data_IF_571307733090
#
_entry.id   IF_571307733090
#
_cell.length_a   1.000
_cell.length_b   1.000
_cell.length_c   1.000
_cell.angle_alpha   90.00
_cell.angle_beta   90.00
_cell.angle_gamma   90.00
#
_symmetry.space_group_name_H-M   'P 1'
#
loop_
_entity.id
_entity.type
_entity.pdbx_description
1 polymer ?
#
# COMPACT_ATOMS: atom_id res chain seq x y z
N UNK A 1 -26.41 21.13 1.77
CA UNK A 1 -26.10 21.14 0.70
C UNK A 1 -25.12 20.16 -0.01
N UNK A 2 -25.72 19.89 -1.29
CA UNK A 2 -25.20 18.64 -1.96
C UNK A 2 -23.95 18.33 -1.82
N UNK A 3 -22.96 17.29 -1.97
CA UNK A 3 -22.10 17.03 -2.20
C UNK A 3 -21.73 16.62 -3.21
N UNK A 4 -21.43 17.70 -4.33
CA UNK A 4 -21.31 16.84 -6.17
C UNK A 4 -20.10 16.49 -6.41
N UNK A 5 -20.19 15.05 -6.87
CA UNK A 5 -19.17 13.85 -7.29
C UNK A 5 -18.03 14.51 -7.14
N UNK A 6 -17.57 13.59 -6.78
CA UNK A 6 -15.52 14.04 -6.53
C UNK A 6 -15.09 13.26 -7.68
N UNK A 7 -15.70 12.77 -8.79
CA UNK A 7 -15.50 11.64 -9.79
C UNK A 7 -14.39 12.18 -10.47
N UNK A 8 -13.66 13.64 -10.35
CA UNK A 8 -12.97 14.52 -11.46
C UNK A 8 -11.44 14.24 -11.28
N UNK A 9 -11.07 13.11 -10.53
CA UNK A 9 -9.79 12.27 -9.73
C UNK A 9 -9.21 11.57 -9.83
N UNK A 10 -9.48 10.20 -10.56
CA UNK A 10 -8.93 9.17 -10.98
C UNK A 10 -7.95 9.31 -12.26
N UNK A 11 -6.63 8.98 -11.66
CA UNK A 11 -5.66 9.30 -12.59
C UNK A 11 -5.87 7.97 -13.44
N UNK A 12 -5.31 7.63 -14.75
CA UNK A 12 -5.10 6.44 -15.54
C UNK A 12 -4.77 5.25 -14.19
N UNK A 13 -5.38 4.21 -14.38
CA UNK A 13 -4.83 3.32 -13.59
C UNK A 13 -5.13 3.12 -11.99
N UNK A 14 -5.74 4.25 -11.12
CA UNK A 14 -6.06 4.52 -9.89
C UNK A 14 -6.92 4.61 -9.90
N UNK A 15 -7.93 3.60 -8.88
CA UNK A 15 -9.10 4.01 -8.01
C UNK A 15 -9.57 3.86 -6.63
N UNK A 16 -10.06 4.61 -5.81
CA UNK A 16 -10.74 4.51 -4.42
C UNK A 16 -11.36 3.00 -4.32
N UNK A 17 -10.92 1.97 -3.39
CA UNK A 17 -11.49 1.25 -3.70
C UNK A 17 -12.35 1.10 -2.27
N UNK A 18 -11.91 2.08 -1.11
CA UNK A 18 -12.67 1.61 0.40
C UNK A 18 -12.88 3.66 0.66
N UNK A 19 -13.88 3.83 0.99
CA UNK A 19 -13.82 5.60 1.11
C UNK A 19 -13.98 5.29 3.18
N UNK A 20 -13.16 6.00 3.54
CA UNK A 20 -14.11 6.25 5.19
C UNK A 20 -15.08 7.18 5.02
N UNK A 21 -16.19 6.95 5.38
CA UNK A 21 -17.48 8.27 5.73
C UNK A 21 -16.99 8.94 6.80
N UNK A 22 -16.85 10.45 7.21
CA UNK A 22 -16.63 10.92 7.99
C UNK A 22 -17.97 10.99 8.94
N UNK A 23 -17.57 10.78 10.50
CA UNK A 23 -18.98 10.68 11.38
C UNK A 23 -19.67 12.31 11.42
N UNK A 24 -20.88 11.73 11.70
CA UNK A 24 -21.94 13.06 11.82
C UNK A 24 -21.52 13.45 13.26
N UNK A 25 -21.78 15.11 13.97
CA UNK A 25 -21.65 15.84 15.00
C UNK A 25 -21.97 14.48 16.31
N UNK A 26 -23.39 13.79 15.73
CA UNK A 26 -24.14 13.17 16.84
C UNK A 26 -23.19 11.96 16.79
N UNK A 27 -22.71 10.51 15.83
CA UNK A 27 -21.54 9.94 16.02
C UNK A 27 -20.37 10.17 16.57
N UNK A 28 -20.22 11.31 16.76
CA UNK A 28 -18.98 11.84 17.32
C UNK A 28 -18.97 11.78 18.83
N UNK A 29 -20.25 12.27 19.27
CA UNK A 29 -21.04 12.08 20.62
C UNK A 29 -20.93 10.51 21.09
N UNK A 30 -21.38 9.60 20.52
CA UNK A 30 -21.47 8.11 20.55
C UNK A 30 -19.76 7.47 21.06
N UNK A 31 -19.86 6.73 22.19
CA UNK A 31 -18.21 6.06 22.61
C UNK A 31 -18.74 5.25 21.67
N UNK A 32 -19.56 4.43 21.63
CA UNK A 32 -19.54 3.23 20.39
C UNK A 32 -19.05 3.37 19.17
N UNK A 33 -18.95 4.43 18.38
CA UNK A 33 -19.46 4.59 17.27
C UNK A 33 -18.16 3.95 16.48
N UNK A 34 -18.63 2.97 15.10
CA UNK A 34 -17.72 2.24 14.39
C UNK A 34 -17.63 3.27 13.30
N UNK A 35 -16.80 3.73 12.63
CA UNK A 35 -16.41 4.18 11.53
C UNK A 35 -16.72 3.66 10.50
N UNK A 36 -17.44 3.87 9.63
CA UNK A 36 -18.28 3.42 8.86
C UNK A 36 -17.29 3.24 7.37
N UNK A 37 -17.17 2.42 6.32
CA UNK A 37 -16.62 2.42 5.24
C UNK A 37 -17.34 1.96 4.54
N UNK A 38 -17.36 2.29 3.85
CA UNK A 38 -18.03 2.32 1.61
C UNK A 38 -16.91 1.87 1.06
N UNK A 39 -17.73 0.99 0.40
CA UNK A 39 -16.71 -0.13 -0.76
C UNK A 39 -17.10 0.63 -1.94
N UNK A 40 -15.92 0.94 -2.88
CA UNK A 40 -16.36 1.61 -4.36
C UNK A 40 -17.08 0.38 -4.97
N UNK A 41 -18.12 0.65 -5.47
CA UNK A 41 -18.24 -0.69 -6.36
C UNK A 41 -17.94 -0.44 -8.58
N UNK A 42 -17.85 -0.04 -8.39
CA UNK A 42 -16.80 0.15 -9.52
C UNK A 42 -15.68 -0.27 -9.64
N UNK A 43 -14.89 -0.24 -8.17
CA UNK A 43 -13.43 -0.81 -7.88
C UNK A 43 -14.14 -2.48 -7.92
N UNK A 44 -14.68 -2.90 -7.08
CA UNK A 44 -15.76 -4.37 -6.94
C UNK A 44 -16.00 -4.47 -8.62
N UNK A 45 -16.33 -3.80 -9.20
CA UNK A 45 -16.69 -4.86 -10.59
C UNK A 45 -15.32 -4.61 -11.43
N UNK A 46 -14.27 -3.99 -11.54
CA UNK A 46 -13.16 -3.87 -11.66
C UNK A 46 -12.14 -5.03 -11.92
N UNK A 47 -12.40 -5.55 -10.08
CA UNK A 47 -11.59 -6.58 -9.10
C UNK A 47 -12.31 -8.01 -9.86
N UNK A 48 -13.61 -8.17 -9.89
CA UNK A 48 -14.36 -9.10 -10.38
C UNK A 48 -14.53 -9.69 -11.90
N UNK A 49 -14.11 -8.77 -12.77
CA UNK A 49 -14.17 -8.80 -13.89
C UNK A 49 -12.84 -9.10 -14.88
N UNK A 50 -11.58 -8.58 -13.39
CA UNK A 50 -9.93 -8.07 -14.51
C UNK A 50 -8.97 -8.79 -13.91
N UNK A 51 -9.37 -9.14 -12.47
CA UNK A 51 -8.59 -9.87 -11.75
C UNK A 51 -8.71 -11.23 -11.87
N UNK A 52 -7.81 -12.28 -12.14
CA UNK A 52 -7.54 -13.61 -12.15
C UNK A 52 -7.07 -13.82 -10.64
N UNK A 53 -7.99 -15.17 -9.88
CA UNK A 53 -7.77 -15.81 -9.16
C UNK A 53 -6.49 -17.08 -9.06
N UNK A 54 -5.34 -17.14 -8.10
CA UNK A 54 -5.44 -16.31 -7.17
C UNK A 54 -5.13 -14.67 -7.26
N UNK A 55 -5.29 -13.81 -6.43
CA UNK A 55 -4.89 -12.64 -6.19
C UNK A 55 -4.02 -12.46 -4.98
N UNK A 56 -2.52 -11.81 -5.49
CA UNK A 56 -2.02 -11.70 -4.34
C UNK A 56 -2.46 -10.22 -4.43
N UNK A 57 -2.11 -9.91 -2.58
CA UNK A 57 -2.67 -8.22 -2.62
C UNK A 57 -1.54 -7.59 -1.64
N UNK A 58 -0.74 -6.70 -2.15
CA UNK A 58 0.33 -5.87 -1.20
C UNK A 58 -0.29 -4.80 -0.91
N UNK A 59 -0.51 -4.31 0.06
CA UNK A 59 -0.37 -3.11 0.95
C UNK A 59 0.51 -2.43 1.46
N UNK A 60 -0.06 -0.98 1.12
CA UNK A 60 1.35 0.32 1.74
C UNK A 60 0.46 0.70 3.01
N UNK A 61 0.84 0.58 4.38
CA UNK A 61 0.71 1.34 5.47
C UNK A 61 1.63 2.58 6.01
N UNK A 62 0.83 3.14 6.74
CA UNK A 62 2.06 3.81 7.40
C UNK A 62 1.32 5.33 7.51
N UNK A 63 2.48 6.03 8.36
CA UNK A 63 1.92 7.74 8.66
C UNK A 63 1.81 8.31 7.61
N UNK A 64 1.31 9.72 7.62
CA UNK A 64 1.55 10.60 6.12
C UNK A 64 2.75 11.56 5.90
N UNK A 65 2.91 11.51 4.58
CA UNK A 65 4.23 11.90 4.36
C UNK A 65 5.22 11.01 4.29
N UNK A 66 5.34 9.19 4.47
CA UNK A 66 5.98 8.38 4.70
C UNK A 66 7.27 8.12 3.21
N UNK A 67 5.90 7.97 2.19
CA UNK A 67 6.25 7.46 0.89
C UNK A 67 5.34 6.93 0.52
N UNK A 68 4.54 6.55 1.04
CA UNK A 68 3.43 4.63 0.68
C UNK A 68 3.22 5.20 -0.52
N UNK A 69 2.81 6.15 -1.44
CA UNK A 69 2.30 6.22 -2.47
C UNK A 69 3.34 6.29 -3.50
N UNK A 70 4.52 6.87 -3.42
CA UNK A 70 5.71 6.38 -3.68
C UNK A 70 6.08 5.47 -4.24
N UNK A 71 5.96 4.44 -2.86
CA UNK A 71 6.61 2.98 -2.89
C UNK A 71 5.53 2.14 -3.95
N UNK A 72 4.42 2.53 -3.51
CA UNK A 72 3.60 1.70 -4.60
C UNK A 72 3.75 1.97 -6.14
N UNK A 73 3.69 3.33 -6.36
CA UNK A 73 4.20 3.34 -7.88
C UNK A 73 5.36 2.96 -8.28
N UNK A 74 6.40 2.90 -7.50
CA UNK A 74 7.63 2.32 -7.87
C UNK A 74 7.33 0.57 -8.08
N UNK A 75 6.44 -0.06 -6.76
CA UNK A 75 6.06 -1.53 -7.31
C UNK A 75 5.48 -1.97 -8.38
N UNK A 76 4.53 -0.86 -8.94
CA UNK A 76 3.85 -1.20 -10.12
C UNK A 76 4.61 -1.23 -11.52
N UNK A 77 5.60 -0.24 -11.49
CA UNK A 77 6.70 0.34 -12.52
C UNK A 77 7.11 -0.82 -12.92
N UNK A 78 8.00 -1.36 -11.53
CA UNK A 78 9.13 -2.33 -11.65
C UNK A 78 8.26 -3.62 -12.06
N UNK A 79 6.85 -4.39 -11.43
CA UNK A 79 6.18 -5.44 -11.79
C UNK A 79 5.74 -5.11 -13.61
N UNK A 80 5.46 -3.85 -14.11
CA UNK A 80 5.26 -3.87 -15.19
C UNK A 80 6.28 -3.66 -16.57
N UNK A 81 7.47 -3.63 -15.83
CA UNK A 81 9.12 -3.72 -16.56
C UNK A 81 8.86 -2.55 -17.39
N UNK A 82 8.16 -1.02 -16.83
CA UNK A 82 8.54 -0.23 -16.99
C UNK A 82 9.42 0.73 -16.83
N UNK A 83 10.49 1.60 -16.89
CA UNK A 83 11.64 2.38 -16.48
C UNK A 83 10.74 3.76 -15.99
N UNK A 84 10.59 3.87 -14.62
CA UNK A 84 9.56 4.94 -14.03
C UNK A 84 10.48 6.17 -14.44
N UNK A 85 9.91 7.13 -15.85
CA UNK A 85 10.49 8.25 -15.64
C UNK A 85 9.63 8.98 -14.88
N UNK A 86 10.35 10.37 -14.64
CA UNK A 86 10.77 11.28 -13.58
C UNK A 86 9.00 11.67 -13.30
N UNK A 87 8.02 11.60 -14.00
CA UNK A 87 6.92 12.16 -14.05
C UNK A 87 5.64 11.05 -13.41
N UNK A 88 6.29 9.87 -13.43
CA UNK A 88 5.17 8.37 -13.10
C UNK A 88 4.60 9.11 -11.22
N UNK A 89 3.39 9.51 -11.52
CA UNK A 89 2.66 9.70 -10.20
C UNK A 89 1.42 8.91 -10.19
N UNK A 90 0.96 7.71 -10.34
CA UNK A 90 0.21 6.86 -10.68
C UNK A 90 -0.63 6.78 -9.57
N UNK A 91 0.13 6.62 -8.52
CA UNK A 91 -1.10 6.68 -6.92
C UNK A 91 -1.12 7.99 -6.43
N UNK A 92 -1.77 9.27 -6.18
CA UNK A 92 -1.74 10.57 -5.63
C UNK A 92 -0.83 10.59 -4.42
N UNK A 93 0.27 11.13 -4.80
CA UNK A 93 1.22 11.91 -3.70
C UNK A 93 1.38 12.88 -3.73
N UNK A 94 1.38 13.99 -2.66
CA UNK A 94 1.62 15.14 -2.66
C UNK A 94 2.39 15.89 -0.94
N UNK A 95 3.40 16.71 -1.27
CA UNK A 95 4.44 17.20 -0.40
C UNK A 95 3.88 17.71 0.48
N UNK A 96 2.27 18.42 0.73
CA UNK A 96 1.76 19.11 1.56
C UNK A 96 1.06 18.64 2.90
N UNK A 97 0.60 19.19 3.65
CA UNK A 97 0.26 18.69 5.28
C UNK A 97 -0.83 18.04 5.06
N UNK A 98 -1.71 18.67 3.89
CA UNK A 98 -3.26 17.90 3.63
C UNK A 98 -2.69 16.41 3.25
N UNK A 99 -3.89 15.50 3.66
CA UNK A 99 -3.83 13.87 3.92
C UNK A 99 -4.00 14.22 2.17
N UNK A 100 -3.28 13.30 1.21
CA UNK A 100 -3.63 13.42 -0.50
C UNK A 100 -4.73 12.07 -0.68
N UNK A 101 -3.93 11.02 0.04
CA UNK A 101 -4.58 9.45 0.16
C UNK A 101 -5.67 9.57 1.14
N UNK A 102 -6.88 9.50 0.76
CA UNK A 102 -8.62 9.62 2.05
C UNK A 102 -8.98 7.63 1.66
N UNK A 103 -8.98 6.63 2.77
CA UNK A 103 -8.99 5.40 2.72
C UNK A 103 -8.07 4.69 2.07
N UNK A 104 -9.25 3.18 0.95
CA UNK A 104 -8.10 2.68 0.50
C UNK A 104 -7.93 2.79 -1.31
N UNK A 105 -6.97 2.83 -2.12
CA UNK A 105 -6.86 3.14 -2.97
C UNK A 105 -5.90 2.12 -3.65
N UNK A 106 -6.90 1.74 -4.74
CA UNK A 106 -6.25 0.49 -6.07
C UNK A 106 -5.60 0.78 -7.24
N UNK A 107 -4.64 0.11 -7.67
CA UNK A 107 -4.33 -0.28 -8.95
C UNK A 107 -5.06 -0.93 -9.59
N UNK A 108 -6.20 -0.34 -10.65
CA UNK A 108 -7.15 -0.71 -11.44
C UNK A 108 -6.89 -1.93 -12.70
N UNK A 109 -5.32 -2.27 -13.27
CA UNK A 109 -4.95 -3.03 -13.62
C UNK A 109 -4.09 -3.99 -13.17
N UNK A 110 -4.76 -5.26 -13.68
CA UNK A 110 -4.08 -6.79 -13.41
C UNK A 110 -2.66 -6.93 -13.69
N UNK A 111 -1.83 -6.84 -12.40
CA UNK A 111 -0.28 -6.99 -12.26
C UNK A 111 0.02 -9.19 -12.41
N UNK A 112 1.43 -9.10 -13.36
CA UNK A 112 1.63 -10.43 -13.16
C UNK A 112 2.55 -10.73 -12.27
N UNK A 113 2.51 -11.93 -11.78
CA UNK A 113 3.96 -12.46 -11.06
C UNK A 113 4.73 -12.26 -11.94
N UNK A 114 5.95 -11.73 -11.72
CA UNK A 114 7.58 -12.21 -12.09
C UNK A 114 7.44 -12.95 -13.07
N UNK A 115 7.54 -14.76 -11.90
CA UNK A 115 7.60 -15.95 -11.74
C UNK A 115 6.75 -17.06 -12.73
N UNK A 116 5.50 -16.02 -12.49
CA UNK A 116 4.58 -16.87 -13.62
C UNK A 116 4.95 -17.41 -15.18
N UNK A 117 4.56 -18.77 -15.44
CA UNK A 117 4.42 -19.51 -16.48
C UNK A 117 3.43 -19.29 -17.47
N UNK A 118 2.92 -19.87 -18.24
CA UNK A 118 1.49 -19.97 -19.03
C UNK A 118 0.69 -20.53 -18.06
N UNK A 119 1.24 -21.55 -17.26
CA UNK A 119 0.51 -22.35 -16.32
C UNK A 119 0.22 -21.90 -15.33
N UNK A 120 0.79 -20.96 -14.26
CA UNK A 120 0.29 -20.30 -13.16
C UNK A 120 -0.21 -19.12 -13.40
N UNK A 121 -2.15 -19.09 -13.43
CA UNK A 121 -2.21 -18.06 -13.88
C UNK A 121 -2.67 -17.68 -12.00
N UNK A 122 -2.97 -15.77 -11.90
CA UNK A 122 -2.89 -14.90 -11.24
C UNK A 122 -2.83 -13.71 -11.02
N UNK A 123 -3.37 -12.77 -10.32
CA UNK A 123 -2.84 -11.50 -10.22
C UNK A 123 -2.25 -10.75 -8.65
N UNK A 124 -1.92 -9.61 -9.06
CA UNK A 124 -1.28 -8.67 -7.99
C UNK A 124 -1.68 -7.39 -8.13
N UNK A 125 -2.68 -7.26 -6.70
CA UNK A 125 -3.37 -5.91 -6.63
C UNK A 125 -2.48 -5.15 -5.56
N UNK A 126 -2.41 -4.04 -5.93
CA UNK A 126 -1.22 -2.84 -5.19
C UNK A 126 -2.32 -2.22 -4.41
N UNK A 127 -2.67 -2.14 -3.11
CA UNK A 127 -3.36 -0.99 -2.20
C UNK A 127 -2.75 -0.13 -1.79
N UNK A 128 -2.69 1.50 -1.71
CA UNK A 128 -2.41 2.69 -1.24
C UNK A 128 -3.03 3.01 0.01
N UNK A 129 -3.06 3.01 1.37
CA UNK A 129 -3.50 3.57 2.29
C UNK A 129 -3.77 5.01 2.17
N UNK A 130 -4.41 5.09 3.37
CA UNK A 130 -4.42 6.75 3.88
C UNK A 130 -3.33 6.99 5.04
N UNK A 131 -3.08 8.03 5.13
CA UNK A 131 -1.63 8.07 6.17
C UNK A 131 -2.85 8.36 7.52
N UNK A 132 -2.00 7.05 8.40
CA UNK A 132 -3.30 7.00 9.75
C UNK A 132 -3.30 7.82 10.74
N UNK A 133 -2.36 9.17 11.01
CA UNK A 133 -1.61 10.11 11.88
C UNK A 133 -2.93 11.26 11.99
N UNK A 134 -3.46 11.28 10.83
CA UNK A 134 -4.37 12.43 10.70
C UNK A 134 -5.53 11.49 10.46
N UNK A 135 -6.14 10.30 10.83
CA UNK A 135 -7.50 9.94 11.10
C UNK A 135 -7.49 9.80 12.65
N UNK A 136 -8.82 9.85 13.47
CA UNK A 136 -8.88 9.49 14.84
C UNK A 136 -8.37 8.03 15.56
N UNK A 137 -8.24 7.78 16.41
CA UNK A 137 -7.69 6.34 16.86
C UNK A 137 -8.32 5.38 16.11
N UNK A 138 -10.12 5.48 17.01
CA UNK A 138 -10.80 4.44 15.89
C UNK A 138 -10.78 3.75 14.60
N UNK A 139 -10.92 5.08 13.37
CA UNK A 139 -10.98 5.23 12.42
C UNK A 139 -9.43 4.30 11.83
N UNK A 140 -8.41 4.68 12.35
CA UNK A 140 -7.40 4.39 11.93
C UNK A 140 -6.81 3.44 12.27
N UNK A 141 -7.02 2.84 13.56
CA UNK A 141 -7.02 1.18 14.04
C UNK A 141 -8.10 0.35 12.97
N UNK A 142 -8.94 0.66 12.43
CA UNK A 142 -9.91 0.37 12.34
C UNK A 142 -9.39 -0.58 10.75
N UNK A 143 -9.43 0.97 9.12
CA UNK A 143 -8.41 0.98 7.80
C UNK A 143 -7.30 -0.17 8.38
N UNK A 144 -6.34 0.42 9.57
CA UNK A 144 -4.83 -0.17 9.63
C UNK A 144 -5.33 -2.25 9.80
N UNK A 145 -6.88 -2.38 10.32
CA UNK A 145 -7.06 -3.81 10.40
C UNK A 145 -7.36 -4.63 9.07
N UNK A 146 -8.28 -3.77 8.83
CA UNK A 146 -9.28 -3.79 7.11
C UNK A 146 -7.85 -4.56 6.82
N UNK A 147 -6.79 -3.13 6.08
CA UNK A 147 -5.63 -3.53 5.74
C UNK A 147 -4.50 -4.86 5.80
N UNK A 148 -4.70 -5.33 6.96
CA UNK A 148 -3.91 -6.44 7.19
C UNK A 148 -4.78 -7.63 6.75
N UNK A 149 -5.88 -7.73 7.23
CA UNK A 149 -6.79 -8.91 6.95
C UNK A 149 -7.06 -9.18 5.21
N UNK A 150 -7.29 -7.84 4.61
CA UNK A 150 -7.70 -8.57 3.12
C UNK A 150 -6.00 -8.62 2.52
N UNK A 151 -4.95 -8.53 2.90
CA UNK A 151 -3.73 -8.60 2.47
C UNK A 151 -2.96 -9.85 1.91
N UNK A 152 -1.93 -9.95 1.45
CA UNK A 152 -1.48 -11.59 1.20
C UNK A 152 0.33 -10.83 1.79
N UNK A 153 0.57 -10.04 1.45
CA UNK A 153 1.44 -9.04 1.91
C UNK A 153 1.71 -7.34 2.24
N UNK A 154 1.52 -7.08 3.96
CA UNK A 154 1.36 -6.02 4.79
C UNK A 154 2.35 -5.16 4.99
N UNK A 155 2.65 -4.17 4.01
CA UNK A 155 3.58 -3.58 4.03
C UNK A 155 3.67 -2.12 4.94
N UNK A 156 4.75 -2.45 6.32
CA UNK A 156 4.27 -1.08 7.08
C UNK A 156 5.92 0.05 7.09
N UNK A 157 5.22 1.00 6.03
CA UNK A 157 6.41 2.33 5.22
C UNK A 157 6.68 3.06 6.67
N UNK A 158 7.79 2.85 6.97
CA UNK A 158 8.74 4.04 8.18
C UNK A 158 9.29 5.03 7.67
N UNK A 159 9.26 6.23 8.22
CA UNK A 159 10.21 7.27 8.51
C UNK A 159 10.05 7.97 9.90
N UNK A 160 10.88 8.56 10.47
CA UNK A 160 12.53 7.24 10.12
C UNK A 160 12.63 5.97 10.42
N UNK A 161 13.80 5.15 10.00
CA UNK A 161 14.05 3.42 10.29
C UNK A 161 13.53 2.81 11.75
N UNK A 162 13.45 3.76 13.16
CA UNK A 162 12.88 3.06 13.99
C UNK A 162 11.28 3.18 14.08
N UNK A 163 11.12 2.07 14.46
CA UNK A 163 9.11 1.88 14.86
C UNK A 163 9.16 2.21 16.25
N UNK A 164 8.64 3.79 15.74
CA UNK A 164 8.00 4.23 17.00
C UNK A 164 6.70 3.56 18.26
N UNK A 165 6.46 3.77 19.37
CA UNK A 165 5.64 3.06 20.25
C UNK A 165 4.36 3.27 19.41
N UNK A 166 3.69 4.37 18.55
CA UNK A 166 2.62 4.27 18.10
C UNK A 166 2.28 3.29 17.23
N UNK A 167 3.68 3.30 16.29
CA UNK A 167 3.17 1.73 15.41
C UNK A 167 3.51 0.78 16.00
N UNK A 168 4.20 0.22 17.10
CA UNK A 168 4.26 -0.59 17.50
C UNK A 168 2.75 -1.15 18.07
N UNK A 169 2.04 -0.13 18.85
CA UNK A 169 1.02 -0.41 19.72
C UNK A 169 -0.41 -0.90 18.61
N UNK A 170 -0.31 0.13 17.52
CA UNK A 170 -1.20 0.14 16.30
C UNK A 170 -1.13 -1.28 15.83
N UNK A 171 0.09 -2.07 15.60
CA UNK A 171 0.56 -3.47 14.92
C UNK A 171 -0.05 -4.67 16.09
N UNK A 172 0.06 -4.42 17.34
CA UNK A 172 -0.29 -5.23 18.21
C UNK A 172 -1.68 -5.32 18.26
N UNK A 173 -2.22 -3.90 18.42
CA UNK A 173 -3.69 -4.10 18.74
C UNK A 173 -4.38 -4.68 17.41
N UNK A 174 -3.79 -5.10 16.00
CA UNK A 174 -4.59 -5.44 14.90
C UNK A 174 -3.88 -6.98 14.99
N UNK A 175 -2.76 -7.26 15.38
CA UNK A 175 -2.32 -8.69 15.73
C UNK A 175 -3.34 -9.26 16.44
N UNK A 176 -3.69 -8.73 17.81
CA UNK A 176 -4.35 -9.24 18.75
C UNK A 176 -5.97 -9.14 18.18
N UNK A 177 -6.46 -8.58 17.71
CA UNK A 177 -7.86 -8.41 17.06
C UNK A 177 -7.89 -9.53 15.96
N UNK A 178 -7.04 -9.92 15.04
CA UNK A 178 -6.40 -11.29 14.19
C UNK A 178 -6.64 -12.05 14.95
N UNK A 179 -6.34 -12.67 15.88
CA UNK A 179 -6.40 -14.11 17.20
C UNK A 179 -7.74 -14.14 17.35
N UNK A 180 -8.65 -12.93 17.28
CA UNK A 180 -9.82 -12.62 18.47
C UNK A 180 -10.65 -13.21 17.10
N UNK A 181 -10.44 -13.07 16.30
CA UNK A 181 -11.69 -12.96 14.49
C UNK A 181 -11.73 -14.50 14.71
N UNK A 182 -11.01 -15.49 15.29
CA UNK A 182 -10.99 -16.93 14.96
C UNK A 182 -11.26 -17.63 13.56
N UNK A 183 -10.64 -16.62 12.57
CA UNK A 183 -10.98 -16.99 11.82
C UNK A 183 -9.77 -17.78 10.83
N UNK A 184 -10.30 -18.63 9.75
CA UNK A 184 -9.55 -19.22 8.80
C UNK A 184 -8.26 -18.57 7.82
N UNK A 185 -8.30 -17.18 8.42
CA UNK A 185 -7.56 -16.64 7.37
C UNK A 185 -5.71 -16.70 7.90
N UNK A 186 -5.01 -16.71 7.20
CA UNK A 186 -3.68 -16.96 7.40
C UNK A 186 -3.11 -15.36 7.51
N UNK A 187 -2.29 -15.20 8.82
CA UNK A 187 -1.68 -13.82 8.96
C UNK A 187 -0.69 -13.51 7.64
N UNK A 188 -0.96 -12.37 6.72
CA UNK A 188 -0.23 -11.98 6.34
C UNK A 188 1.40 -11.89 6.25
N UNK A 189 2.52 -11.74 5.27
CA UNK A 189 3.32 -11.47 5.28
C UNK A 189 3.81 -10.09 5.28
N UNK A 190 3.88 -9.67 7.19
CA UNK A 190 4.62 -8.05 7.41
C UNK A 190 5.77 -7.75 7.54
N UNK A 191 5.83 -6.97 6.22
CA UNK A 191 7.19 -6.01 6.14
C UNK A 191 7.26 -4.87 7.05
N UNK A 192 8.36 -4.68 7.38
CA UNK A 192 8.47 -2.77 8.29
C UNK A 192 9.96 -2.33 7.14
N UNK A 193 9.79 -1.73 6.47
CA UNK A 193 9.98 -0.76 5.09
C UNK A 193 10.54 0.58 5.43
N UNK A 194 11.93 0.23 6.18
CA UNK A 194 12.45 2.39 6.27
C UNK A 194 13.11 2.98 4.80
N UNK A 195 12.21 3.71 4.99
CA UNK A 195 12.38 4.08 3.50
C UNK A 195 13.23 5.78 3.53
N UNK A 196 13.62 5.60 4.55
CA UNK A 196 14.96 6.77 4.93
C UNK A 196 15.93 6.41 5.47
N UNK A 197 16.10 4.74 5.13
CA UNK A 197 17.82 4.51 5.67
C UNK A 197 19.13 5.32 5.17
N UNK A 198 20.20 5.60 5.76
CA UNK A 198 21.08 6.17 5.49
C UNK A 198 22.03 5.20 4.40
N UNK A 199 21.38 4.10 4.59
CA UNK A 199 22.64 3.09 4.21
C UNK A 199 21.46 2.17 3.47
N UNK A 200 21.52 1.30 2.29
CA UNK A 200 21.18 0.45 1.99
C UNK A 200 21.67 -1.43 2.01
N UNK A 201 21.02 -2.19 1.84
CA UNK A 201 21.56 -3.51 1.85
C UNK A 201 21.11 -3.97 0.50
N UNK A 202 22.58 -4.34 -0.72
CA UNK A 202 22.63 -5.05 -1.45
C UNK A 202 23.27 -6.67 -1.45
N UNK A 203 22.41 -7.50 -1.51
CA UNK A 203 23.19 -8.57 -1.97
C UNK A 203 24.51 -8.87 -3.11
N UNK A 204 25.23 -9.14 -2.71
CA UNK A 204 26.41 -9.16 -3.47
C UNK A 204 26.52 -10.55 -4.33
N UNK A 205 26.30 -10.23 -5.80
CA UNK A 205 25.76 -11.89 -6.05
C UNK A 205 27.03 -12.67 -6.67
N UNK A 206 27.95 -12.56 -6.11
CA UNK A 206 29.05 -13.66 -5.85
C UNK A 206 29.91 -14.07 -5.01
N UNK A 207 29.53 -13.55 -3.58
CA UNK A 207 29.70 -14.04 -2.43
C UNK A 207 28.50 -14.56 -1.97
N UNK A 208 27.37 -13.96 -2.16
CA UNK A 208 26.27 -13.56 -1.57
C UNK A 208 25.85 -12.66 -0.09
N UNK A 209 26.96 -12.00 -0.15
CA UNK A 209 27.22 -11.30 1.58
C UNK A 209 26.42 -9.84 1.21
N UNK A 210 25.86 -9.54 2.59
CA UNK A 210 25.13 -7.95 2.41
C UNK A 210 26.17 -7.04 2.25
N UNK A 211 26.27 -6.46 1.00
CA UNK A 211 27.13 -5.17 1.24
C UNK A 211 26.15 -3.65 1.08
N UNK A 212 27.04 -2.79 1.92
CA UNK A 212 26.05 -1.52 1.92
C UNK A 212 26.54 -0.44 1.25
N UNK A 213 25.08 -0.29 0.61
CA UNK A 213 24.98 0.71 -0.66
C UNK A 213 24.39 1.98 -0.25
N UNK A 214 24.70 2.85 -0.82
CA UNK A 214 24.34 4.27 -0.67
C UNK A 214 23.12 4.59 -1.27
N UNK A 215 21.97 5.48 -0.93
CA UNK A 215 20.66 5.83 -1.44
C UNK A 215 20.44 5.76 -2.79
N UNK A 216 21.65 6.62 -3.31
CA UNK A 216 21.71 7.00 -4.90
C UNK A 216 22.21 5.67 -5.53
N UNK A 217 22.95 4.74 -5.31
CA UNK A 217 23.06 3.27 -5.50
C UNK A 217 21.96 2.78 -5.21
N UNK A 218 21.58 2.59 -4.57
CA UNK A 218 20.43 1.59 -4.60
C UNK A 218 19.20 1.94 -5.61
N UNK A 219 19.04 3.29 -5.65
CA UNK A 219 17.85 3.84 -6.49
C UNK A 219 18.59 3.69 -7.82
N UNK A 220 19.63 3.65 -8.13
CA UNK A 220 20.26 3.56 -9.74
C UNK A 220 20.02 2.32 -9.61
N UNK A 221 20.56 0.43 -9.37
CA UNK A 221 20.90 -0.47 -9.18
C UNK A 221 19.15 -1.06 -9.43
N UNK A 222 18.09 -0.29 -8.66
CA UNK A 222 16.60 -0.74 -9.06
C UNK A 222 16.01 -0.05 -10.61
N UNK A 223 16.49 0.68 -11.01
CA UNK A 223 16.05 1.38 -11.52
C UNK A 223 16.95 2.04 -13.17
N UNK A 224 18.05 1.35 -13.23
CA UNK A 224 19.19 0.93 -14.00
C UNK A 224 18.64 -0.25 -14.89
N UNK A 225 17.89 -0.38 -16.26
CA UNK A 225 17.67 -1.46 -16.55
C UNK A 225 18.92 -2.18 -17.35
N UNK A 226 19.29 -3.18 -16.70
CA UNK A 226 20.44 -4.05 -17.32
C UNK A 226 20.35 -4.06 -19.01
N UNK A 227 21.95 -2.87 -19.43
CA UNK A 227 21.68 -2.77 -21.21
C UNK A 227 22.13 -3.75 -21.41
N UNK A 228 23.55 -4.94 -20.79
CA UNK A 228 23.79 -5.79 -21.01
C UNK A 228 23.25 -7.23 -21.64
N UNK A 229 21.92 -7.20 -21.65
CA UNK A 229 21.52 -8.68 -21.90
C UNK A 229 20.91 -8.61 -23.74
N UNK A 230 21.81 -7.82 -24.60
CA UNK A 230 21.63 -8.09 -26.04
C UNK A 230 22.84 -8.59 -26.98
N UNK A 231 23.42 -9.59 -26.20
CA UNK A 231 24.61 -10.06 -27.30
C UNK A 231 23.95 -12.02 -27.73
#
# INVERSE_FOLDING_TARGET
MAYQHDQKHEKQGCIQLVRCIPPTDEELKNPQYVPQLEINSQAQQILAERFEAPISIIVYVGKMGVGKSKLATVTVAALEKETPGTDLLWFRSGAGTNGVTQGVWMWSEPLRHPDQDEKTKGSILILDCEGTDNLDENTGANLYFFCMVVSTAFAVVLRPARIDRFQCDRLYHALNRFEVMKSLHVLPNIWLLPLDLPKFLHIDRDTGDDIEISKDEWLHQIFSVDEEQTI
#
